data_IF_213687513673
#
_entry.id   IF_213687513673
#
_cell.length_a   1.000
_cell.length_b   1.000
_cell.length_c   1.000
_cell.angle_alpha   90.00
_cell.angle_beta   90.00
_cell.angle_gamma   90.00
#
_symmetry.space_group_name_H-M   'P 1'
#
loop_
_entity.id
_entity.type
_entity.pdbx_description
1 polymer ?
#
# COMPACT_ATOMS: atom_id res chain seq x y z
N UNK A 1 -6.13 -4.06 -4.28
CA UNK A 1 -6.47 -4.02 -2.91
C UNK A 1 -6.29 -2.81 -2.69
N UNK A 2 -7.18 -2.51 -1.81
CA UNK A 2 -7.58 -0.74 -1.32
C UNK A 2 -7.47 -0.13 -0.16
N UNK A 3 -7.79 0.58 0.37
CA UNK A 3 -8.00 1.28 1.96
C UNK A 3 -8.45 0.12 3.08
N UNK A 4 -7.47 0.21 3.96
CA UNK A 4 -7.28 -0.57 4.91
C UNK A 4 -7.37 -2.27 4.60
N UNK A 5 -7.12 -2.77 2.79
CA UNK A 5 -6.63 -4.14 2.91
C UNK A 5 -4.96 -4.33 2.88
N UNK A 6 -4.90 -5.18 3.85
CA UNK A 6 -3.51 -6.16 4.12
C UNK A 6 -3.04 -6.85 2.57
N UNK A 7 -1.64 -7.03 3.01
CA UNK A 7 -1.38 -8.23 1.42
C UNK A 7 -2.11 -9.34 1.35
N UNK A 8 -3.42 -9.27 1.94
CA UNK A 8 -3.58 -11.16 2.28
C UNK A 8 -4.88 -10.64 1.50
N UNK A 9 -5.47 -9.68 1.22
CA UNK A 9 -5.85 -9.72 0.35
C UNK A 9 -5.82 -10.43 -1.15
N UNK A 10 -5.17 -10.27 -1.86
CA UNK A 10 -4.19 -11.12 -2.75
C UNK A 10 -4.21 -12.20 -2.33
N UNK A 11 -4.94 -13.17 -2.33
CA UNK A 11 -5.17 -14.52 -2.19
C UNK A 11 -4.26 -15.45 -3.24
N UNK A 12 -3.82 -16.43 -2.37
CA UNK A 12 -3.00 -17.12 -2.98
C UNK A 12 -3.22 -18.25 -3.90
N UNK A 13 -4.34 -18.67 -4.05
CA UNK A 13 -4.82 -18.33 -5.45
C UNK A 13 -4.85 -17.43 -6.74
N UNK A 14 -4.75 -16.38 -6.34
CA UNK A 14 -4.77 -15.05 -7.49
C UNK A 14 -3.17 -15.20 -7.19
N UNK A 15 -2.52 -14.53 -6.46
CA UNK A 15 -0.84 -14.55 -6.72
C UNK A 15 -0.44 -15.93 -7.39
N UNK A 16 -0.97 -17.26 -6.37
CA UNK A 16 -0.44 -18.23 -7.68
C UNK A 16 -0.20 -18.06 -9.13
N UNK A 17 -1.13 -17.83 -9.15
CA UNK A 17 -2.00 -17.85 -10.90
C UNK A 17 -0.70 -17.26 -11.82
N UNK A 18 -0.33 -16.01 -11.56
CA UNK A 18 0.51 -15.51 -11.84
C UNK A 18 2.15 -15.77 -11.66
N UNK A 19 2.45 -16.51 -10.78
CA UNK A 19 3.54 -16.97 -10.46
C UNK A 19 3.52 -18.26 -11.35
N UNK A 20 2.81 -19.25 -11.95
CA UNK A 20 2.79 -20.23 -12.79
C UNK A 20 2.95 -19.57 -13.85
N UNK A 21 2.56 -18.13 -14.22
CA UNK A 21 2.92 -17.77 -15.68
C UNK A 21 3.67 -17.30 -15.58
N UNK A 22 5.02 -17.41 -14.96
CA UNK A 22 6.11 -17.09 -14.52
C UNK A 22 6.74 -15.52 -14.02
N UNK A 23 5.35 -14.86 -13.87
CA UNK A 23 5.74 -13.72 -12.68
C UNK A 23 6.26 -13.73 -11.32
N UNK A 24 7.42 -13.05 -11.21
CA UNK A 24 8.27 -12.55 -9.46
C UNK A 24 6.59 -11.38 -9.35
N UNK A 25 5.80 -12.33 -8.22
CA UNK A 25 4.80 -10.95 -7.42
C UNK A 25 5.38 -10.47 -6.05
N UNK A 26 5.26 -9.38 -6.08
CA UNK A 26 5.61 -8.37 -4.81
C UNK A 26 4.27 -8.27 -4.13
N UNK A 27 3.74 -8.83 -3.15
CA UNK A 27 2.51 -7.93 -2.61
C UNK A 27 3.24 -6.68 -1.60
N UNK A 28 2.82 -6.03 -1.09
CA UNK A 28 2.48 -5.47 0.64
C UNK A 28 2.25 -4.76 1.34
N UNK A 29 1.95 -4.63 2.10
CA UNK A 29 1.25 -4.04 3.06
C UNK A 29 1.83 -2.70 3.30
N UNK A 30 0.60 -1.91 2.97
CA UNK A 30 0.49 -0.46 2.87
C UNK A 30 1.20 0.16 4.95
N UNK A 31 1.22 1.30 4.34
CA UNK A 31 1.50 1.82 5.44
C UNK A 31 0.18 1.97 6.54
N UNK A 32 -0.19 1.97 7.89
CA UNK A 32 -1.22 1.96 8.45
C UNK A 32 -2.18 0.64 8.44
N UNK A 33 -1.56 -0.55 7.53
CA UNK A 33 -2.01 -1.83 7.35
C UNK A 33 -0.65 -2.98 7.95
N UNK A 34 -1.62 -4.20 8.18
CA UNK A 34 -0.91 -5.35 8.14
C UNK A 34 0.01 -5.46 9.12
N UNK A 35 1.60 -5.75 8.74
CA UNK A 35 2.77 -5.48 9.61
C UNK A 35 3.61 -4.41 8.75
N UNK A 36 3.57 -3.50 8.24
CA UNK A 36 3.66 -2.50 8.14
C UNK A 36 3.72 -1.46 9.15
N UNK A 37 4.31 -0.26 9.33
CA UNK A 37 3.95 1.02 10.28
C UNK A 37 3.28 1.60 10.29
N UNK A 38 2.57 1.41 11.12
CA UNK A 38 1.33 2.62 11.68
C UNK A 38 1.57 3.69 12.49
N UNK A 39 1.22 4.77 11.56
CA UNK A 39 1.14 5.96 11.97
C UNK A 39 0.61 6.57 13.17
N UNK A 40 1.07 7.22 13.97
CA UNK A 40 1.14 7.85 15.54
C UNK A 40 0.12 9.33 15.54
N UNK A 41 0.00 9.24 14.27
CA UNK A 41 -1.03 10.60 13.80
C UNK A 41 -2.65 9.95 14.48
N UNK A 42 -3.47 10.60 14.99
CA UNK A 42 -4.79 10.37 15.27
C UNK A 42 -5.65 10.80 14.17
N UNK A 43 -6.69 9.64 13.55
CA UNK A 43 -7.62 9.51 12.81
C UNK A 43 -8.36 10.95 12.76
N UNK A 44 -8.43 11.75 11.69
CA UNK A 44 -9.24 12.62 11.35
C UNK A 44 -10.21 12.88 11.95
N UNK A 45 -10.97 13.33 12.79
CA UNK A 45 -12.05 13.98 13.62
C UNK A 45 -13.09 13.45 12.35
N UNK A 46 -14.57 13.57 12.39
CA UNK A 46 -15.39 12.88 11.32
C UNK A 46 -15.83 14.35 10.66
N UNK A 47 -15.94 15.48 11.50
CA UNK A 47 -16.76 16.77 10.70
C UNK A 47 -14.99 17.28 9.89
N UNK A 48 -13.84 16.80 9.91
CA UNK A 48 -13.14 17.36 8.60
C UNK A 48 -12.94 16.42 7.71
N UNK A 49 -13.14 14.60 8.23
CA UNK A 49 -13.24 13.95 7.04
C UNK A 49 -14.73 14.36 5.74
N UNK A 50 -15.57 14.88 6.39
CA UNK A 50 -16.79 15.40 5.67
C UNK A 50 -16.70 16.61 4.92
N UNK A 51 -16.03 17.95 5.67
CA UNK A 51 -15.48 19.09 4.71
C UNK A 51 -14.02 18.84 3.66
N UNK A 52 -13.76 17.60 3.74
CA UNK A 52 -12.47 17.33 2.78
C UNK A 52 -11.58 17.97 2.63
N UNK A 53 -11.01 18.45 4.58
CA UNK A 53 -10.25 19.01 5.15
C UNK A 53 -9.20 17.99 5.50
N UNK A 54 -8.11 17.48 5.29
CA UNK A 54 -7.08 16.60 5.35
C UNK A 54 -6.44 17.35 6.82
N UNK A 55 -5.38 16.92 7.39
CA UNK A 55 -5.21 17.03 8.20
C UNK A 55 -3.23 16.74 7.95
N UNK A 56 -2.51 18.52 8.19
CA UNK A 56 -0.98 18.77 7.37
C UNK A 56 -0.82 17.75 8.59
N UNK A 57 -0.81 17.19 9.27
CA UNK A 57 0.29 15.61 9.91
C UNK A 57 -0.15 14.46 9.50
N UNK A 58 -0.85 14.40 8.44
CA UNK A 58 -1.38 12.85 7.78
C UNK A 58 -0.25 12.64 6.67
N UNK A 59 -0.01 11.46 6.20
CA UNK A 59 0.45 11.43 5.01
C UNK A 59 -0.40 11.51 3.75
N UNK A 60 -0.07 11.73 2.56
CA UNK A 60 -0.62 11.91 0.94
C UNK A 60 -0.62 10.61 0.39
N UNK A 61 -1.56 10.42 -0.68
CA UNK A 61 -1.31 9.34 -1.73
C UNK A 61 0.05 9.49 -2.17
N UNK A 62 0.80 10.47 -2.41
CA UNK A 62 1.75 10.90 -2.97
C UNK A 62 3.15 10.39 -1.91
N UNK A 63 2.96 9.56 -0.32
CA UNK A 63 3.90 9.45 0.39
C UNK A 63 3.85 7.67 -0.03
N UNK A 64 2.48 7.48 -0.13
CA UNK A 64 2.06 5.95 -0.54
C UNK A 64 2.71 5.30 -1.89
N UNK A 65 2.77 6.47 -2.71
CA UNK A 65 3.40 5.69 -3.62
C UNK A 65 4.88 6.04 -3.80
N UNK A 66 5.68 6.71 -2.88
CA UNK A 66 6.87 6.67 -2.61
C UNK A 66 7.07 5.26 -1.96
N UNK A 67 6.41 5.03 -0.88
CA UNK A 67 6.59 4.14 0.16
C UNK A 67 6.85 2.39 -1.12
N UNK A 68 5.83 2.27 -2.17
CA UNK A 68 5.96 1.67 -3.64
C UNK A 68 7.26 1.09 -4.06
N UNK A 69 7.75 3.10 -4.59
CA UNK A 69 9.37 3.36 -4.83
C UNK A 69 10.08 2.19 -4.11
N UNK A 70 10.26 2.81 -2.71
CA UNK A 70 11.14 2.66 -1.75
C UNK A 70 11.29 0.83 -1.56
N UNK A 71 10.15 0.05 -2.00
CA UNK A 71 10.29 -1.76 -1.93
C UNK A 71 11.08 -1.84 -3.12
N UNK A 72 10.45 -1.04 -4.03
CA UNK A 72 11.18 -1.52 -5.80
C UNK A 72 12.73 -1.51 -5.39
N UNK A 73 13.34 -0.38 -4.64
CA UNK A 73 14.01 0.16 -4.99
C UNK A 73 15.55 -0.71 -3.92
N UNK A 74 14.72 -1.37 -2.52
CA UNK A 74 15.16 -2.08 -1.96
C UNK A 74 15.46 -3.27 -2.49
N UNK A 75 14.41 -3.82 -3.21
CA UNK A 75 14.56 -4.51 -4.00
C UNK A 75 15.66 -4.99 -5.13
N UNK A 76 15.78 -3.69 -5.80
CA UNK A 76 16.59 -3.48 -6.59
C UNK A 76 15.65 -3.97 -8.41
N UNK A 77 14.55 -3.27 -8.34
CA UNK A 77 14.06 -3.38 -9.47
C UNK A 77 13.90 -1.96 -9.87
N UNK A 78 13.97 -2.29 -11.36
CA UNK A 78 14.26 -0.66 -11.81
C UNK A 78 12.51 -0.99 -12.71
N UNK A 79 11.76 -1.82 -13.33
CA UNK A 79 10.80 -1.88 -13.82
C UNK A 79 9.28 -3.00 -13.60
N UNK A 80 8.44 -3.02 -13.02
CA UNK A 80 7.21 -3.52 -13.07
C UNK A 80 6.13 -3.83 -13.73
N UNK A 81 5.71 -4.79 -13.72
CA UNK A 81 3.75 -4.56 -14.20
C UNK A 81 3.01 -4.56 -12.69
N UNK A 82 2.72 -2.84 -12.55
CA UNK A 82 1.63 -2.44 -11.42
C UNK A 82 0.55 -2.84 -11.71
N UNK A 83 0.54 -3.23 -10.33
CA UNK A 83 -1.61 -3.66 -10.58
C UNK A 83 -1.98 -2.67 -8.90
N UNK A 84 -3.31 -2.14 -8.61
CA UNK A 84 -3.83 -1.15 -7.80
C UNK A 84 -5.48 -1.54 -7.74
#
# INVERSE_FOLDING_TARGET
AGLGEDLTFWTDSFVGSLVTRGFRVVAIDNRDVGQSTFVAAPPPGLWRQIAARPRGDAYALADMAEDAVGVLDHLGISRVHLVG
#
